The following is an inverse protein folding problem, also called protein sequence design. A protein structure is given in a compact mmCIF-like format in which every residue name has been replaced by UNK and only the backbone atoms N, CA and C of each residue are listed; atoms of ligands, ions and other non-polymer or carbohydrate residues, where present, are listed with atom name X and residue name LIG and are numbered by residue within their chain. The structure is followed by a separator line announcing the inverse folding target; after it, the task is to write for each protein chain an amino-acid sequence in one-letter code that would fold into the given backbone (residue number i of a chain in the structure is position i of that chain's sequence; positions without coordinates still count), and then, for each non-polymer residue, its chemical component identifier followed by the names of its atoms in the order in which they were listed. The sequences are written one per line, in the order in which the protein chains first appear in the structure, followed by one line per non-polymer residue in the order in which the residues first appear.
data_IF_922769647842
#
_entry.id   IF_922769647842
#
_cell.length_a   1.000
_cell.length_b   1.000
_cell.length_c   1.000
_cell.angle_alpha   90.00
_cell.angle_beta   90.00
_cell.angle_gamma   90.00
#
_symmetry.space_group_name_H-M   'P 1'
#
loop_
_entity.id
_entity.type
_entity.pdbx_description
1 polymer ?
#
# COMPACT_ATOMS: atom_id res chain seq x y z
N UNK A 1 -3.96 -41.83 9.45
CA UNK A 1 -5.15 -41.48 9.88
C UNK A 1 -5.33 -39.71 8.63
N UNK A 2 -5.30 -39.54 7.65
CA UNK A 2 -5.32 -38.37 7.09
C UNK A 2 -6.43 -37.28 7.94
N UNK A 3 -5.82 -36.33 8.50
CA UNK A 3 -6.05 -35.50 9.06
C UNK A 3 -7.24 -34.27 8.19
N UNK A 4 -8.70 -34.40 8.56
CA UNK A 4 -9.30 -33.85 7.88
C UNK A 4 -9.16 -32.18 8.33
N UNK A 5 -8.86 -31.40 7.63
CA UNK A 5 -8.66 -30.07 8.16
C UNK A 5 -10.32 -29.68 7.75
N UNK A 6 -10.52 -29.81 9.21
CA UNK A 6 -12.18 -28.89 9.71
C UNK A 6 -11.58 -27.13 8.99
N UNK A 7 -12.34 -26.54 8.10
CA UNK A 7 -11.82 -25.12 7.62
C UNK A 7 -12.52 -24.21 8.63
N UNK A 8 -11.74 -23.51 9.29
CA UNK A 8 -11.91 -22.38 10.58
C UNK A 8 -11.98 -21.38 9.96
N UNK A 9 -12.81 -20.12 10.43
CA UNK A 9 -12.13 -18.87 10.04
C UNK A 9 -11.24 -18.76 10.32
N UNK A 10 -10.54 -19.26 11.15
CA UNK A 10 -9.36 -18.89 11.53
C UNK A 10 -8.39 -19.23 10.61
N UNK A 11 -8.53 -20.36 9.99
CA UNK A 11 -7.78 -20.43 9.40
C UNK A 11 -7.60 -19.90 7.74
N UNK A 12 -8.73 -19.76 7.46
CA UNK A 12 -8.97 -18.57 5.96
C UNK A 12 -8.23 -17.40 6.46
N UNK A 13 -8.89 -16.37 7.56
CA UNK A 13 -7.86 -15.23 8.29
C UNK A 13 -6.68 -15.43 7.81
N UNK A 14 -6.16 -16.67 8.54
CA UNK A 14 -4.51 -16.50 8.46
C UNK A 14 -3.97 -16.51 7.09
N UNK A 15 -4.47 -17.66 6.34
CA UNK A 15 -3.82 -17.69 5.00
C UNK A 15 -4.25 -16.43 4.32
N UNK A 16 -5.28 -15.59 4.41
CA UNK A 16 -4.74 -14.46 3.57
C UNK A 16 -3.99 -13.25 4.02
N UNK A 17 -4.00 -13.36 5.46
CA UNK A 17 -3.30 -11.59 6.20
C UNK A 17 -1.93 -12.48 5.82
N UNK A 18 -1.10 -14.31 5.87
CA UNK A 18 0.40 -14.35 5.62
C UNK A 18 0.43 -14.29 3.78
N UNK A 19 -0.08 -14.18 3.30
CA UNK A 19 -0.47 -13.76 1.22
C UNK A 19 -0.21 -12.11 1.84
N UNK A 20 -0.88 -11.31 2.37
CA UNK A 20 -0.91 -9.83 2.59
C UNK A 20 0.18 -9.65 2.60
N UNK A 21 1.25 -10.08 4.05
CA UNK A 21 2.19 -9.78 4.30
C UNK A 21 3.68 -10.04 3.34
N UNK A 22 3.40 -11.21 3.26
CA UNK A 22 4.55 -11.84 2.00
C UNK A 22 4.49 -11.05 0.33
N UNK A 23 3.28 -10.47 0.11
CA UNK A 23 2.81 -9.30 -1.00
C UNK A 23 3.31 -7.82 -0.50
N UNK A 24 3.18 -7.32 0.82
CA UNK A 24 3.70 -5.81 0.91
C UNK A 24 5.13 -6.06 1.35
N UNK A 25 6.05 -7.19 1.81
CA UNK A 25 7.12 -7.30 2.07
C UNK A 25 8.09 -7.67 1.03
N UNK A 26 7.62 -7.76 -0.21
CA UNK A 26 7.93 -8.03 -1.77
C UNK A 26 8.63 -9.61 -1.65
N UNK A 27 8.10 -10.53 -0.64
CA UNK A 27 8.69 -12.04 -0.79
C UNK A 27 7.94 -12.52 -1.74
N UNK A 28 6.83 -11.91 -2.56
CA UNK A 28 5.93 -12.99 -3.21
C UNK A 28 5.35 -11.75 -4.17
N UNK A 29 5.12 -12.29 -5.28
CA UNK A 29 4.69 -11.12 -6.50
C UNK A 29 3.32 -11.77 -6.62
N UNK A 30 2.68 -11.10 -7.36
CA UNK A 30 1.26 -11.00 -7.82
C UNK A 30 0.94 -12.71 -8.25
N UNK A 31 1.39 -13.37 -9.09
CA UNK A 31 1.44 -14.26 -9.49
C UNK A 31 1.52 -15.66 -8.55
N UNK A 32 3.35 -15.48 -7.55
CA UNK A 32 2.80 -16.40 -6.74
C UNK A 32 1.70 -16.34 -5.53
N UNK A 33 1.23 -15.08 -5.48
CA UNK A 33 0.01 -15.15 -3.93
C UNK A 33 -1.09 -15.75 -5.24
N UNK A 34 -1.51 -15.65 -6.16
CA UNK A 34 -2.56 -16.53 -7.50
C UNK A 34 -2.53 -18.20 -7.49
N UNK A 35 -1.37 -18.14 -7.35
CA UNK A 35 -0.84 -19.88 -7.03
C UNK A 35 -0.81 -20.53 -5.83
N UNK A 36 -0.40 -19.70 -4.91
CA UNK A 36 -0.44 -19.86 -3.19
C UNK A 36 -1.58 -20.04 -2.93
N UNK A 37 -2.81 -18.74 -3.79
CA UNK A 37 -4.00 -19.20 -3.11
C UNK A 37 -4.88 -20.81 -3.92
N UNK A 38 -4.80 -20.97 -4.97
CA UNK A 38 -5.28 -21.99 -6.45
C UNK A 38 -4.58 -23.46 -5.29
N UNK A 39 -3.25 -23.66 -4.96
CA UNK A 39 -3.00 -24.87 -4.55
C UNK A 39 -3.32 -24.98 -3.11
N UNK A 40 -3.42 -24.29 -2.34
CA UNK A 40 -4.35 -23.73 -0.99
C UNK A 40 -5.45 -24.59 -1.15
N UNK A 41 -6.94 -23.61 -2.24
CA UNK A 41 -7.93 -24.53 -2.57
C UNK A 41 -7.82 -25.72 -2.78
N UNK A 42 -7.18 -26.71 -3.41
CA UNK A 42 -6.96 -27.35 -4.05
C UNK A 42 -6.53 -28.58 -2.70
N UNK A 43 -6.53 -28.15 -1.89
CA UNK A 43 -6.09 -28.95 -0.21
C UNK A 43 -7.25 -28.45 0.15
N UNK A 44 -8.48 -28.21 -0.04
CA UNK A 44 -9.70 -28.33 1.15
C UNK A 44 -10.45 -28.86 0.41
N UNK A 45 -11.26 -30.33 1.48
CA UNK A 45 -11.81 -30.98 1.08
C UNK A 45 -13.35 -30.36 1.00
N UNK A 46 -13.89 -30.78 -0.53
CA UNK A 46 -15.00 -30.69 -1.22
C UNK A 46 -16.23 -30.17 -0.55
N UNK A 47 -16.64 -30.82 0.37
CA UNK A 47 -17.59 -30.74 1.55
C UNK A 47 -17.38 -29.57 2.22
N UNK A 48 -16.05 -29.22 2.12
CA UNK A 48 -15.79 -27.48 3.20
C UNK A 48 -15.92 -26.35 2.31
N UNK A 49 -15.84 -26.48 0.96
CA UNK A 49 -15.48 -25.07 -0.06
C UNK A 49 -16.91 -24.31 0.27
N UNK A 50 -17.81 -25.09 0.31
CA UNK A 50 -18.80 -23.69 0.15
C UNK A 50 -18.38 -23.14 1.91
N UNK A 51 -18.35 -23.41 2.61
CA UNK A 51 -17.81 -22.75 3.99
C UNK A 51 -16.75 -22.19 4.05
N UNK A 52 -15.86 -22.52 2.85
CA UNK A 52 -14.21 -22.07 3.31
C UNK A 52 -14.46 -21.03 2.25
N UNK A 53 -15.37 -20.44 0.90
CA UNK A 53 -15.55 -19.88 0.51
C UNK A 53 -16.19 -18.32 1.02
N UNK A 54 -17.37 -19.01 1.56
CA UNK A 54 -18.35 -17.66 2.89
C UNK A 54 -17.34 -17.03 3.78
N UNK A 55 -16.03 -17.76 4.05
CA UNK A 55 -14.95 -17.07 5.05
C UNK A 55 -14.03 -16.58 4.19
N UNK A 56 -13.69 -16.90 3.23
CA UNK A 56 -12.60 -16.26 2.10
C UNK A 56 -13.54 -14.82 2.08
N UNK A 57 -14.36 -15.28 1.46
CA UNK A 57 -15.31 -13.74 1.04
C UNK A 57 -15.22 -12.89 1.93
N UNK A 58 -15.88 -12.81 3.45
CA UNK A 58 -16.04 -12.28 4.52
C UNK A 58 -14.72 -11.67 5.31
N UNK A 59 -13.49 -12.84 5.21
CA UNK A 59 -12.34 -11.44 5.32
C UNK A 59 -11.55 -10.80 4.32
N UNK A 60 -11.77 -11.41 3.06
CA UNK A 60 -11.52 -10.23 1.78
C UNK A 60 -12.42 -8.86 1.85
N UNK A 61 -13.71 -9.05 2.28
CA UNK A 61 -14.40 -7.76 2.41
C UNK A 61 -14.39 -6.78 3.51
N UNK A 62 -13.74 -7.65 4.69
CA UNK A 62 -13.39 -6.67 6.06
C UNK A 62 -12.41 -6.56 6.21
N UNK A 63 -11.11 -6.93 5.16
CA UNK A 63 -9.96 -6.38 4.97
C UNK A 63 -10.26 -5.33 4.10
N UNK A 64 -10.55 -5.47 2.41
CA UNK A 64 -10.94 -3.93 1.82
C UNK A 64 -11.45 -3.05 2.62
N UNK A 65 -12.75 -3.04 3.42
CA UNK A 65 -13.60 -2.00 4.31
C UNK A 65 -12.34 -1.48 5.22
N UNK A 66 -11.47 -2.38 5.87
CA UNK A 66 -10.17 -1.59 7.09
C UNK A 66 -9.39 -1.03 6.21
N UNK A 67 -8.94 -1.71 4.79
CA UNK A 67 -7.93 -0.62 3.92
C UNK A 67 -8.63 1.01 3.83
N UNK A 68 -9.95 0.73 3.70
CA UNK A 68 -10.77 1.96 3.09
C UNK A 68 -10.57 2.91 4.47
N UNK A 69 -10.66 2.33 5.53
CA UNK A 69 -11.27 3.08 6.96
C UNK A 69 -9.72 4.07 7.31
N UNK A 70 -8.40 3.20 6.72
CA UNK A 70 -7.57 3.62 7.38
C UNK A 70 -7.23 4.97 5.96
N UNK A 71 -7.19 4.53 4.67
CA UNK A 71 -7.31 5.42 3.69
C UNK A 71 -8.12 6.75 4.17
N UNK A 72 -9.12 6.81 4.38
CA UNK A 72 -10.26 8.12 4.67
C UNK A 72 -9.95 8.33 6.24
N UNK A 73 -9.13 7.74 7.00
CA UNK A 73 -8.41 8.50 8.11
C UNK A 73 -7.19 8.59 7.84
N UNK A 74 -6.49 9.14 7.20
CA UNK A 74 -5.02 9.90 6.97
C UNK A 74 -5.50 11.17 6.40
N UNK A 75 -4.80 12.27 7.39
CA UNK A 75 -5.08 13.54 7.73
C UNK A 75 -4.34 13.74 5.47
N UNK A 76 -5.42 14.85 5.27
CA UNK A 76 -4.85 14.82 4.04
C UNK A 76 -3.06 15.55 3.87
N UNK A 77 -2.34 14.67 3.61
CA UNK A 77 -1.32 14.99 3.39
C UNK A 77 -0.68 16.14 2.99
N UNK A 78 -0.59 17.07 3.57
CA UNK A 78 -0.50 18.67 3.23
C UNK A 78 1.23 18.07 2.82
N UNK A 79 1.23 18.00 1.62
CA UNK A 79 2.72 18.37 1.28
C UNK A 79 3.79 18.79 2.33
N UNK A 80 4.69 18.41 2.66
CA UNK A 80 5.82 18.76 3.29
C UNK A 80 6.53 19.58 2.17
N UNK A 81 6.45 20.66 1.96
CA UNK A 81 7.33 21.42 1.27
C UNK A 81 8.68 21.37 1.74
N UNK A 82 9.54 20.49 0.80
CA UNK A 82 11.08 20.31 1.58
C UNK A 82 11.38 22.13 1.82
N UNK A 83 11.86 22.25 3.46
CA UNK A 83 12.59 23.38 3.60
C UNK A 83 13.36 23.20 2.60
N UNK A 84 14.16 23.86 1.43
CA UNK A 84 15.18 23.83 1.27
C UNK A 84 14.80 25.14 -0.14
N UNK A 85 15.06 26.57 0.77
CA UNK A 85 14.44 27.69 0.09
C UNK A 85 14.45 28.69 0.93
N UNK A 86 15.02 28.79 2.09
CA UNK A 86 15.40 30.31 3.05
C UNK A 86 16.49 30.45 2.89
N UNK A 87 17.07 30.59 1.84
CA UNK A 87 18.57 31.41 1.88
C UNK A 87 19.17 31.48 0.42
N UNK A 88 18.16 32.32 -0.23
CA UNK A 88 18.95 33.50 -1.79
C UNK A 88 18.03 34.71 -1.42
N UNK A 89 18.45 35.47 -0.37
CA UNK A 89 18.09 37.01 -0.09
C UNK A 89 18.95 37.99 -1.06
N UNK A 90 18.52 38.29 -2.22
CA UNK A 90 18.94 38.98 -2.79
C UNK A 90 19.60 39.95 -2.17
N UNK A 91 20.88 40.10 -3.18
CA UNK A 91 21.61 41.63 -2.86
C UNK A 91 21.42 41.85 -4.22
N UNK A 92 20.97 43.15 -4.37
CA UNK A 92 20.78 44.41 -5.15
C UNK A 92 21.37 45.03 -5.67
N UNK A 93 22.18 44.22 -6.93
CA UNK A 93 22.82 44.82 -7.12
C UNK A 93 23.11 46.78 -7.61
N UNK A 94 23.33 47.84 -7.33
CA UNK A 94 22.68 48.96 -7.50
C UNK A 94 23.30 49.50 -8.91
N UNK A 95 22.67 50.15 -9.77
CA UNK A 95 23.11 50.68 -10.69
C UNK A 95 23.28 52.38 -10.46
N UNK A 96 24.44 51.97 -10.78
CA UNK A 96 25.30 53.73 -10.80
C UNK A 96 25.25 54.30 -12.15
N UNK A 97 24.64 55.06 -12.41
CA UNK A 97 24.02 56.16 -13.12
C UNK A 97 24.44 57.27 -12.99
N UNK A 98 26.05 57.66 -13.35
CA UNK A 98 26.05 59.14 -13.56
C UNK A 98 26.85 59.50 -14.90
N UNK A 99 25.73 60.03 -15.56
CA UNK A 99 26.30 60.57 -16.99
C UNK A 99 27.41 61.35 -17.21
N UNK A 100 28.59 61.88 -17.85
CA UNK A 100 28.26 63.38 -18.77
C UNK A 100 28.63 62.93 -20.32
N UNK A 101 28.37 63.46 -21.12
CA UNK A 101 28.73 64.57 -22.73
C UNK A 101 30.23 64.61 -22.79
N UNK A 102 30.85 63.80 -24.00
CA UNK A 102 30.84 64.40 -25.13
C UNK A 102 31.91 64.90 -25.82
N UNK A 103 32.53 65.48 -26.70
CA UNK A 103 33.29 64.81 -28.18
C UNK A 103 34.22 65.63 -28.31
N UNK A 104 35.61 65.11 -28.83
CA UNK A 104 36.01 65.98 -30.05
C UNK A 104 36.89 65.04 -31.06
#
# INVERSE_FOLDING_TARGET
MPQEVSISYQAVKSKVYKLVDAMVEGDKNTVEVQESIRRWWKLIHPSDRAVAQKYLLMVLEKSNSTLGAIVLGLPEVKEVKPARDLNMERFPARPDRTAVSSPV
#
